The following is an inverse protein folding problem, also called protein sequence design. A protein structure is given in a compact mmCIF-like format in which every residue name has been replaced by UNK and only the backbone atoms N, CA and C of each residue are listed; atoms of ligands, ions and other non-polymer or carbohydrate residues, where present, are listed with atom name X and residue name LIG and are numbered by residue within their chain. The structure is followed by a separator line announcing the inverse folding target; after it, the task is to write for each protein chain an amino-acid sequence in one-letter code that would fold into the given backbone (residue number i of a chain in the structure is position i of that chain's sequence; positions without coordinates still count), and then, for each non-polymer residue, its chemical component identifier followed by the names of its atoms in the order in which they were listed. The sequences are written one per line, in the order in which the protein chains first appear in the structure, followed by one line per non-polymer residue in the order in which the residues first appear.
data_IF_412633742236
#
_entry.id   IF_412633742236
#
_cell.length_a   1.000
_cell.length_b   1.000
_cell.length_c   1.000
_cell.angle_alpha   90.00
_cell.angle_beta   90.00
_cell.angle_gamma   90.00
#
_symmetry.space_group_name_H-M   'P 1'
#
loop_
_entity.id
_entity.type
_entity.pdbx_description
1 polymer ?
#
# COMPACT_ATOMS: atom_id res chain seq x y z
N UNK A 1 -11.81 -21.38 18.35
CA UNK A 1 -10.80 -20.89 17.82
C UNK A 1 -9.90 -20.02 18.91
N UNK A 2 -8.49 -20.37 19.13
CA UNK A 2 -7.86 -19.86 19.12
C UNK A 2 -7.31 -18.83 19.44
N UNK A 3 -6.97 -18.28 20.76
CA UNK A 3 -6.69 -16.62 20.56
C UNK A 3 -5.57 -16.11 19.52
N UNK A 4 -5.57 -15.41 18.54
CA UNK A 4 -4.66 -14.76 18.06
C UNK A 4 -3.61 -14.41 18.80
N UNK A 5 -2.23 -14.81 18.13
CA UNK A 5 -0.53 -14.97 17.82
C UNK A 5 -0.12 -13.67 17.43
N UNK A 6 0.80 -13.00 18.22
CA UNK A 6 1.98 -12.00 16.79
C UNK A 6 2.66 -12.98 16.69
N UNK A 7 2.89 -13.32 15.29
CA UNK A 7 3.66 -14.00 14.55
C UNK A 7 5.24 -13.34 14.15
N UNK A 8 4.87 -11.56 13.54
CA UNK A 8 6.19 -11.25 13.30
C UNK A 8 5.19 -9.84 13.44
N UNK A 9 6.22 -8.48 13.49
CA UNK A 9 5.84 -6.87 13.20
C UNK A 9 6.99 -6.52 12.73
N UNK A 10 6.33 -5.82 11.22
CA UNK A 10 6.99 -5.22 10.58
C UNK A 10 6.97 -3.58 10.50
N UNK A 11 7.58 -2.83 10.46
CA UNK A 11 7.55 -1.47 10.90
C UNK A 11 7.60 -1.22 8.61
N UNK A 12 6.79 0.00 8.85
CA UNK A 12 6.39 0.40 7.03
C UNK A 12 7.85 1.00 6.70
N UNK A 13 9.13 1.25 7.66
CA UNK A 13 10.05 2.15 7.10
C UNK A 13 10.97 0.74 6.16
N UNK A 14 10.56 -0.56 6.66
CA UNK A 14 11.08 -1.34 6.04
C UNK A 14 11.03 -1.61 4.75
N UNK A 15 9.96 -1.61 3.85
CA UNK A 15 9.70 -0.99 2.45
C UNK A 15 10.48 -0.06 1.65
N UNK A 16 10.74 0.88 2.61
CA UNK A 16 11.70 2.16 1.49
C UNK A 16 12.08 3.58 2.69
N UNK A 17 12.74 3.74 2.11
CA UNK A 17 13.02 5.55 2.99
C UNK A 17 11.67 6.22 2.91
N UNK A 18 11.52 7.00 3.89
CA UNK A 18 11.29 8.08 3.60
C UNK A 18 9.26 7.43 3.72
N UNK A 19 9.51 6.15 3.92
CA UNK A 19 7.55 5.71 4.92
C UNK A 19 7.05 5.62 5.69
N UNK A 20 6.42 5.99 6.65
CA UNK A 20 5.68 6.69 7.13
C UNK A 20 4.59 5.38 8.20
N UNK A 21 4.00 5.56 7.68
CA UNK A 21 2.48 4.43 8.06
C UNK A 21 1.82 3.58 7.23
N UNK A 22 1.40 2.15 7.74
CA UNK A 22 0.49 1.28 7.03
C UNK A 22 -0.70 2.17 7.05
N UNK A 23 -1.72 2.35 6.06
CA UNK A 23 -2.99 2.27 6.45
C UNK A 23 -4.36 1.61 5.99
N UNK A 24 -3.88 0.78 4.78
CA UNK A 24 -4.66 -0.07 4.74
C UNK A 24 -4.22 -1.22 4.09
N UNK A 25 -4.52 -2.41 3.93
CA UNK A 25 -4.09 -3.93 3.83
C UNK A 25 -5.41 -4.87 3.12
N UNK A 26 -4.76 -5.27 1.98
CA UNK A 26 -5.46 -6.40 1.53
C UNK A 26 -4.96 -7.79 0.60
N UNK A 27 -5.85 -8.45 0.59
CA UNK A 27 -5.52 -10.18 0.56
C UNK A 27 -5.74 -10.79 -0.41
N UNK A 28 -5.59 -11.07 -1.91
CA UNK A 28 -5.63 -11.79 -2.42
C UNK A 28 -5.27 -13.17 -3.06
N UNK A 29 -5.64 -14.17 -2.87
CA UNK A 29 -4.53 -15.51 -3.56
C UNK A 29 -3.15 -15.62 -3.00
N UNK A 30 -3.55 -15.26 -1.70
CA UNK A 30 -2.26 -15.31 -0.94
C UNK A 30 -1.19 -14.37 -0.91
N UNK A 31 -1.51 -13.14 -1.44
CA UNK A 31 -0.69 -12.14 -1.83
C UNK A 31 -1.10 -10.62 -1.18
N UNK A 32 -0.75 -10.20 0.07
CA UNK A 32 -0.69 -9.19 0.73
C UNK A 32 -0.47 -8.07 -0.47
N UNK A 33 -1.44 -6.68 -0.27
CA UNK A 33 -1.11 -5.41 -0.24
C UNK A 33 -1.34 -4.37 0.44
N UNK A 34 -0.31 -3.36 1.06
CA UNK A 34 -0.20 -2.75 1.76
C UNK A 34 -0.27 -1.29 1.57
N UNK A 35 -1.50 -0.16 1.58
CA UNK A 35 -0.89 1.04 1.36
C UNK A 35 -0.04 1.77 2.60
N UNK A 36 0.92 2.24 2.68
CA UNK A 36 1.84 3.11 3.18
C UNK A 36 2.52 4.41 2.30
N UNK A 37 1.91 5.39 3.36
CA UNK A 37 2.18 6.97 3.26
C UNK A 37 3.31 7.34 3.73
N UNK A 38 4.02 7.99 2.95
CA UNK A 38 5.23 8.72 2.98
C UNK A 38 5.15 10.22 4.11
N UNK A 39 6.28 10.19 4.37
CA UNK A 39 6.63 11.02 5.48
C UNK A 39 7.51 12.30 4.35
N UNK A 40 6.90 13.95 3.95
CA UNK A 40 5.78 14.10 4.38
C UNK A 40 4.58 13.23 4.14
N UNK A 41 3.58 13.61 4.24
CA UNK A 41 2.61 13.18 4.00
C UNK A 41 1.89 13.60 2.78
N UNK A 42 2.09 14.93 2.06
CA UNK A 42 2.00 15.41 0.40
C UNK A 42 2.95 14.62 -0.28
N UNK A 43 4.23 13.45 -0.17
CA UNK A 43 4.68 12.72 -1.25
C UNK A 43 3.66 11.89 -1.11
N UNK A 44 3.99 11.28 -2.91
CA UNK A 44 3.42 9.93 -3.03
C UNK A 44 3.92 8.54 -1.93
N UNK A 45 2.95 8.17 -1.94
CA UNK A 45 3.17 6.64 -0.93
C UNK A 45 3.49 5.36 -2.05
N UNK A 46 3.37 4.81 -1.44
CA UNK A 46 3.89 3.39 -2.24
C UNK A 46 2.20 1.93 -1.67
N UNK A 47 2.54 1.02 -2.22
CA UNK A 47 2.28 0.30 -2.02
C UNK A 47 3.25 -1.15 -2.24
N UNK A 48 3.11 -1.64 -0.98
CA UNK A 48 4.15 -2.83 -0.97
C UNK A 48 3.45 -4.47 -1.07
N UNK A 49 3.93 -5.09 -1.51
CA UNK A 49 3.40 -6.27 -2.06
C UNK A 49 4.14 -7.28 -1.26
N UNK A 50 3.47 -8.48 -0.43
CA UNK A 50 4.37 -9.27 0.42
C UNK A 50 3.07 -10.89 0.11
N UNK A 51 4.47 -11.89 -0.12
CA UNK A 51 3.47 -12.97 0.19
C UNK A 51 3.03 -13.65 1.46
N UNK A 52 1.77 -13.79 1.51
CA UNK A 52 0.43 -14.35 2.54
C UNK A 52 1.77 -15.00 3.41
N UNK A 53 1.84 -16.13 2.63
CA UNK A 53 2.56 -17.67 3.75
C UNK A 53 3.91 -17.40 4.07
N UNK A 54 4.51 -15.87 4.50
CA UNK A 54 6.17 -15.84 4.74
C UNK A 54 6.23 -14.23 5.02
N UNK A 55 5.34 -13.67 4.33
CA UNK A 55 5.70 -12.32 4.59
C UNK A 55 7.12 -11.51 3.75
N UNK A 56 7.35 -12.17 3.18
CA UNK A 56 8.94 -12.26 2.23
C UNK A 56 7.44 -11.10 1.31
N UNK A 57 9.10 -9.69 1.31
CA UNK A 57 8.49 -8.75 -0.22
C UNK A 57 8.82 -9.14 -1.07
N UNK A 58 7.23 -8.79 -2.01
CA UNK A 58 7.69 -8.94 -3.80
C UNK A 58 7.73 -7.69 -4.35
N UNK A 59 7.80 -6.98 -3.85
CA UNK A 59 8.03 -5.64 -4.50
C UNK A 59 7.17 -4.14 -4.25
N UNK A 60 7.51 -3.07 -4.86
CA UNK A 60 6.36 -2.26 -4.20
C UNK A 60 6.13 -0.89 -6.18
N UNK A 61 5.17 -0.37 -5.35
CA UNK A 61 4.82 0.36 -6.74
C UNK A 61 4.36 2.15 -6.30
N UNK A 62 4.84 2.42 -6.46
CA UNK A 62 4.99 4.13 -6.42
C UNK A 62 3.06 4.66 -6.92
N UNK A 63 2.47 5.11 -5.72
CA UNK A 63 0.71 5.69 -6.02
C UNK A 63 1.11 7.06 -5.51
N UNK A 64 0.12 7.76 -5.51
CA UNK A 64 -0.17 9.17 -5.41
C UNK A 64 -0.22 9.54 -3.65
N UNK A 65 -0.47 10.67 -3.24
CA UNK A 65 -0.13 11.06 -1.88
C UNK A 65 -1.07 10.45 -0.74
N UNK A 66 -0.66 10.04 0.31
CA UNK A 66 -1.84 9.74 1.21
C UNK A 66 -2.52 8.31 1.08
N UNK A 67 -1.72 7.19 0.10
CA UNK A 67 -3.17 6.07 -0.10
C UNK A 67 -3.37 5.57 0.66
N UNK A 68 -4.75 5.69 1.43
CA UNK A 68 -5.40 5.95 2.23
C UNK A 68 -6.26 4.13 2.64
N UNK A 69 -6.89 3.96 1.33
CA UNK A 69 -7.42 2.33 0.96
C UNK A 69 -7.09 2.14 0.03
N UNK A 70 -7.34 0.62 0.15
CA UNK A 70 -7.05 -0.07 -1.24
C UNK A 70 -8.25 -1.47 -1.02
N UNK A 71 -8.17 -1.72 -2.94
CA UNK A 71 -8.66 -2.87 -2.58
C UNK A 71 -8.59 -3.87 -3.72
N UNK A 72 -8.65 -5.05 -4.02
CA UNK A 72 -8.68 -5.75 -5.13
C UNK A 72 -10.15 -5.89 -5.74
N UNK A 73 -10.09 -5.84 -7.30
CA UNK A 73 -11.51 -6.44 -8.34
C UNK A 73 -11.68 -7.70 -7.42
N UNK A 74 -12.74 -8.06 -7.76
CA UNK A 74 -13.41 -9.59 -7.22
C UNK A 74 -12.32 -10.90 -7.85
N UNK A 75 -11.59 -10.58 -9.06
CA UNK A 75 -10.83 -11.11 -9.96
C UNK A 75 -9.58 -11.18 -9.70
N UNK A 76 -8.88 -10.69 -9.12
CA UNK A 76 -7.67 -10.18 -8.51
C UNK A 76 -6.70 -9.61 -9.44
N UNK A 77 -6.93 -9.02 -10.19
CA UNK A 77 -6.64 -8.82 -12.06
C UNK A 77 -6.13 -6.87 -11.76
N UNK A 78 -6.66 -6.54 -10.46
CA UNK A 78 -6.59 -4.81 -10.54
C UNK A 78 -6.52 -4.69 -8.83
N UNK A 79 -5.43 -4.06 -8.64
CA UNK A 79 -5.62 -3.03 -7.36
C UNK A 79 -6.10 -2.13 -7.50
N UNK A 80 -7.11 -1.57 -6.85
CA UNK A 80 -7.64 -0.26 -6.81
C UNK A 80 -7.08 0.58 -4.96
N UNK A 81 -6.31 1.78 -5.57
CA UNK A 81 -5.74 2.61 -4.05
C UNK A 81 -6.90 3.87 -4.28
N UNK A 82 -7.08 4.31 -3.29
CA UNK A 82 -7.45 5.63 -2.96
C UNK A 82 -6.84 6.47 -2.14
N UNK A 83 -5.79 7.49 -3.12
CA UNK A 83 -4.79 8.21 -2.49
C UNK A 83 -5.58 9.89 -2.08
N UNK A 84 -5.82 10.05 -0.77
CA UNK A 84 -6.79 10.93 -0.06
C UNK A 84 -5.92 12.53 -0.83
N UNK A 85 -4.72 12.77 -0.32
CA UNK A 85 -3.92 13.99 -0.99
C UNK A 85 -4.31 14.91 -0.07
N UNK A 86 -3.76 14.66 1.29
CA UNK A 86 -4.55 15.78 2.62
C UNK A 86 -3.62 16.93 1.83
N UNK A 87 -3.70 18.03 2.50
CA UNK A 87 -2.88 19.43 2.38
C UNK A 87 -2.15 19.05 3.66
N UNK A 88 -0.81 19.72 3.66
CA UNK A 88 0.27 20.02 4.47
C UNK A 88 -0.17 20.67 6.06
N UNK A 89 -0.93 21.73 5.73
CA UNK A 89 -1.63 22.31 6.01
C UNK A 89 -3.43 23.09 5.56
N UNK A 90 -3.32 23.79 6.91
CA UNK A 90 -4.79 24.51 6.52
C UNK A 90 -4.86 26.30 6.70
N UNK A 91 -5.14 27.06 5.24
CA UNK A 91 -5.64 28.23 5.26
C UNK A 91 -3.51 28.96 6.07
N UNK A 92 -2.47 28.01 5.16
CA UNK A 92 -1.36 28.51 5.44
C UNK A 92 -0.67 29.10 3.99
N UNK A 93 -0.07 30.56 3.94
CA UNK A 93 0.23 30.43 2.65
C UNK A 93 1.15 29.48 1.80
N UNK A 94 2.25 28.60 2.87
CA UNK A 94 3.29 27.80 1.84
C UNK A 94 2.62 26.70 2.33
N UNK A 95 1.52 26.20 2.57
CA UNK A 95 0.48 24.65 2.48
C UNK A 95 0.21 24.53 0.91
N UNK A 96 1.16 22.92 0.55
CA UNK A 96 1.44 22.17 -0.09
C UNK A 96 0.32 21.38 -0.47
N UNK A 97 -1.10 21.53 -1.29
CA UNK A 97 -2.25 20.40 -0.76
C UNK A 97 -2.37 19.46 -2.63
N UNK A 98 -1.89 18.17 -2.06
CA UNK A 98 -1.67 17.70 -3.35
C UNK A 98 -2.96 17.25 -3.77
N UNK A 99 -3.48 16.85 -5.22
CA UNK A 99 -4.57 16.40 -5.48
C UNK A 99 -4.96 14.61 -4.86
N UNK A 100 -6.13 14.49 -4.43
CA UNK A 100 -7.03 13.33 -4.49
C UNK A 100 -6.68 12.54 -5.76
N UNK A 101 -6.54 11.23 -5.89
CA UNK A 101 -6.51 10.49 -6.75
C UNK A 101 -6.72 9.15 -7.24
N UNK A 102 -7.15 7.97 -7.71
CA UNK A 102 -7.29 6.81 -7.52
C UNK A 102 -6.32 6.01 -8.37
N UNK A 103 -5.46 5.43 -7.91
CA UNK A 103 -4.40 4.72 -8.80
C UNK A 103 -4.69 3.34 -8.91
N UNK A 104 -5.09 2.74 -10.26
CA UNK A 104 -4.93 1.77 -11.00
C UNK A 104 -3.94 0.71 -11.21
N UNK A 105 -4.00 -0.36 -10.61
CA UNK A 105 -2.81 -1.54 -11.11
C UNK A 105 -3.26 -2.86 -11.33
N UNK A 106 -3.14 -3.16 -12.81
CA UNK A 106 -3.17 -3.90 -13.39
C UNK A 106 -2.34 -4.81 -12.69
N UNK A 107 -3.01 -6.45 -12.78
CA UNK A 107 -1.64 -7.28 -12.55
C UNK A 107 -2.25 -8.38 -13.79
N UNK A 108 -1.15 -9.27 -13.81
CA UNK A 108 -0.75 -10.59 -14.14
C UNK A 108 -1.67 -11.54 -12.59
N UNK A 109 -1.85 -12.91 -13.00
CA UNK A 109 -2.35 -13.60 -12.28
C UNK A 109 -1.50 -13.86 -10.69
N UNK A 110 -2.56 -13.74 -9.78
CA UNK A 110 -1.61 -13.87 -8.44
C UNK A 110 -1.57 -15.42 -8.06
N UNK A 111 -0.91 -15.64 -7.35
CA UNK A 111 -0.36 -17.26 -6.89
C UNK A 111 0.19 -16.93 -5.37
N UNK A 112 -0.33 -17.52 -4.87
CA UNK A 112 0.40 -17.87 -3.16
C UNK A 112 1.85 -18.33 -3.48
N UNK A 113 2.76 -18.74 -4.03
CA UNK A 113 3.93 -18.86 -4.16
C UNK A 113 4.68 -18.52 -5.28
N UNK A 114 4.58 -16.93 -4.99
CA UNK A 114 4.94 -15.94 -6.07
C UNK A 114 5.91 -15.63 -5.60
N UNK A 115 7.05 -15.36 -6.61
CA UNK A 115 8.57 -14.70 -6.19
C UNK A 115 8.29 -13.28 -6.20
N UNK A 116 7.54 -12.77 -7.29
CA UNK A 116 6.89 -10.95 -7.79
C UNK A 116 6.05 -10.99 -8.43
N UNK A 117 5.80 -9.71 -8.10
CA UNK A 117 4.63 -9.81 -8.78
C UNK A 117 4.27 -8.95 -10.57
N UNK A 118 3.47 -9.81 -11.26
CA UNK A 118 3.43 -9.40 -12.62
C UNK A 118 2.34 -8.20 -13.25
N UNK A 119 2.67 -7.05 -13.39
CA UNK A 119 2.25 -5.81 -13.39
C UNK A 119 2.54 -4.81 -14.52
#
# INVERSE_FOLDING_TARGET
PEAPTLIRSIPAASFGTGLAAINSVAVHNGIVALAIEANPKTSPGVVAWLRASDLQPLGTDTVGALPDMLTFTPDGRTLLVANEGEPSSYNQPTSVDPEGSISVIRLGKLKPDATRIER
#
